data_IF_856199615834
#
_entry.id   IF_856199615834
#
_cell.length_a   1.000
_cell.length_b   1.000
_cell.length_c   1.000
_cell.angle_alpha   90.00
_cell.angle_beta   90.00
_cell.angle_gamma   90.00
#
_symmetry.space_group_name_H-M   'P 1'
#
loop_
_entity.id
_entity.type
_entity.pdbx_description
1 polymer ?
#
# COMPACT_ATOMS: atom_id res chain seq x y z
N UNK A 1 -1.07 -13.61 -16.54
CA UNK A 1 -2.67 -13.77 -15.85
C UNK A 1 -3.48 -13.04 -16.49
N UNK A 2 -5.01 -13.52 -16.62
CA UNK A 2 -5.52 -13.40 -17.49
C UNK A 2 -6.83 -12.86 -17.18
N UNK A 3 -7.22 -11.57 -18.01
CA UNK A 3 -8.56 -11.22 -17.31
C UNK A 3 -9.54 -12.35 -18.18
N UNK A 4 -10.32 -12.27 -17.53
CA UNK A 4 -11.87 -13.40 -17.12
C UNK A 4 -12.80 -12.87 -17.66
N UNK A 5 -13.24 -11.76 -17.14
CA UNK A 5 -14.70 -11.47 -17.46
C UNK A 5 -14.37 -9.87 -17.29
N UNK A 6 -15.18 -8.99 -18.23
CA UNK A 6 -15.47 -7.34 -17.67
C UNK A 6 -17.22 -7.11 -17.57
N UNK A 7 -16.97 -6.84 -15.89
CA UNK A 7 -18.18 -6.36 -15.46
C UNK A 7 -18.49 -4.67 -15.23
N UNK A 8 -19.93 -4.32 -15.39
CA UNK A 8 -19.97 -3.02 -14.99
C UNK A 8 -20.87 -3.03 -14.21
N UNK A 9 -20.38 -1.67 -13.12
CA UNK A 9 -21.28 -1.58 -11.88
C UNK A 9 -21.75 0.10 -12.40
N UNK A 10 -22.40 0.70 -11.92
CA UNK A 10 -23.10 1.65 -11.95
C UNK A 10 -22.35 3.33 -12.60
N UNK A 11 -21.05 3.04 -11.70
CA UNK A 11 -20.21 3.57 -12.03
C UNK A 11 -19.08 3.89 -12.29
N UNK A 12 -18.52 2.28 -12.09
CA UNK A 12 -17.27 1.25 -12.65
C UNK A 12 -17.22 0.92 -13.72
N UNK A 13 -16.26 0.15 -14.25
CA UNK A 13 -15.69 -0.77 -14.99
C UNK A 13 -14.55 -1.91 -14.15
N UNK A 14 -15.31 -3.52 -14.19
CA UNK A 14 -14.64 -4.15 -13.50
C UNK A 14 -13.75 -5.63 -14.47
N UNK A 15 -12.61 -5.23 -14.38
CA UNK A 15 -12.18 -6.62 -14.94
C UNK A 15 -11.76 -7.67 -13.76
N UNK A 16 -12.02 -8.68 -13.96
CA UNK A 16 -11.96 -10.15 -13.04
C UNK A 16 -10.72 -10.86 -13.45
N UNK A 17 -9.75 -11.36 -13.00
CA UNK A 17 -8.63 -11.59 -13.10
C UNK A 17 -8.50 -13.17 -12.44
N UNK A 18 -7.57 -13.85 -13.08
CA UNK A 18 -7.17 -15.60 -12.22
C UNK A 18 -6.20 -15.26 -11.34
N UNK A 19 -5.59 -14.07 -11.35
CA UNK A 19 -4.34 -13.55 -10.54
C UNK A 19 -4.78 -13.54 -8.83
N UNK A 20 -4.13 -14.79 -8.04
CA UNK A 20 -4.66 -14.57 -6.65
C UNK A 20 -4.45 -13.86 -5.74
N UNK A 21 -3.22 -13.04 -6.16
CA UNK A 21 -2.95 -11.92 -5.19
C UNK A 21 -1.49 -11.03 -5.73
N UNK A 22 -1.66 -9.68 -5.71
CA UNK A 22 -0.59 -9.47 -6.61
C UNK A 22 0.33 -8.80 -5.49
N UNK A 23 1.37 -8.64 -5.41
CA UNK A 23 2.58 -8.00 -4.93
C UNK A 23 2.67 -6.62 -4.97
N UNK A 24 2.62 -5.77 -4.05
CA UNK A 24 2.10 -4.62 -3.84
C UNK A 24 3.18 -3.50 -5.11
N UNK A 25 4.32 -3.69 -4.84
CA UNK A 25 5.04 -3.24 -5.69
C UNK A 25 4.77 -3.42 -7.08
N UNK A 26 4.45 -4.34 -7.59
CA UNK A 26 3.80 -4.68 -8.95
C UNK A 26 2.64 -4.18 -9.45
N UNK A 27 1.69 -4.24 -7.94
CA UNK A 27 0.45 -3.37 -8.58
C UNK A 27 0.68 -1.84 -8.29
N UNK A 28 1.86 -1.51 -7.90
CA UNK A 28 1.95 0.41 -7.98
C UNK A 28 2.22 0.45 -9.72
N UNK A 29 3.11 -0.28 -10.14
CA UNK A 29 3.56 -0.26 -10.94
C UNK A 29 2.67 -0.61 -12.21
N UNK A 30 1.71 -1.29 -12.13
CA UNK A 30 1.02 -1.15 -13.27
C UNK A 30 -0.06 -0.28 -12.80
N UNK A 31 -0.26 0.36 -11.74
CA UNK A 31 -1.02 1.17 -11.52
C UNK A 31 -1.10 2.18 -12.41
N UNK A 32 0.47 2.99 -12.59
CA UNK A 32 1.32 3.82 -12.75
C UNK A 32 1.03 3.66 -14.36
N UNK A 33 1.39 2.45 -14.92
CA UNK A 33 1.34 2.37 -16.36
C UNK A 33 0.24 2.56 -16.51
N UNK A 34 -1.24 1.74 -16.43
CA UNK A 34 -2.44 1.90 -17.03
C UNK A 34 -2.82 3.69 -16.86
N UNK A 35 -2.25 4.56 -15.71
CA UNK A 35 -3.11 5.61 -15.43
C UNK A 35 -2.29 6.59 -16.33
N UNK A 36 -0.85 6.44 -17.22
CA UNK A 36 -0.48 6.92 -18.01
C UNK A 36 -1.32 6.36 -20.05
N UNK A 37 -1.45 5.60 -19.65
CA UNK A 37 -2.26 4.64 -20.82
C UNK A 37 -3.88 5.51 -21.07
N UNK A 38 -4.46 5.93 -19.82
CA UNK A 38 -6.04 6.28 -19.64
C UNK A 38 -6.04 7.77 -19.71
N UNK A 39 -4.67 8.25 -19.23
CA UNK A 39 -4.44 9.94 -19.54
C UNK A 39 -4.38 10.34 -20.83
N UNK A 40 -3.42 9.27 -21.98
CA UNK A 40 -3.51 9.46 -23.29
C UNK A 40 -4.69 9.18 -23.91
N UNK A 41 -5.81 8.05 -23.16
CA UNK A 41 -7.22 8.33 -23.96
C UNK A 41 -7.94 9.51 -23.18
N UNK A 42 -7.95 10.57 -23.06
CA UNK A 42 -8.60 11.39 -22.48
C UNK A 42 -9.20 11.40 -21.42
N UNK A 43 -8.73 10.24 -20.25
CA UNK A 43 -9.58 9.62 -19.09
C UNK A 43 -9.02 10.12 -17.79
N UNK A 44 -9.17 10.89 -17.00
CA UNK A 44 -8.50 11.16 -15.61
C UNK A 44 -9.04 10.35 -14.38
N UNK A 45 -9.50 9.70 -14.62
CA UNK A 45 -10.06 8.77 -13.71
C UNK A 45 -9.20 7.74 -13.18
N UNK A 46 -9.35 6.71 -12.10
CA UNK A 46 -8.05 6.06 -11.48
C UNK A 46 -8.14 4.83 -11.59
N UNK A 47 -7.48 3.89 -11.60
CA UNK A 47 -7.44 2.60 -11.74
C UNK A 47 -6.83 1.85 -10.30
N UNK A 48 -7.64 0.85 -9.85
CA UNK A 48 -7.09 -0.19 -8.78
C UNK A 48 -7.52 -1.27 -8.70
N UNK A 49 -6.81 -1.59 -7.82
CA UNK A 49 -6.70 -3.48 -7.62
C UNK A 49 -7.14 -3.68 -6.39
N UNK A 50 -8.90 -5.08 -6.45
CA UNK A 50 -8.97 -5.19 -4.76
C UNK A 50 -8.86 -6.60 -5.13
N UNK A 51 -8.54 -6.78 -3.89
CA UNK A 51 -8.80 -9.04 -3.44
C UNK A 51 -10.17 -8.94 -2.83
N UNK A 52 -11.21 -9.16 -3.02
CA UNK A 52 -12.32 -9.99 -2.22
C UNK A 52 -12.32 -11.16 -1.69
N UNK A 53 -12.84 -11.45 -0.78
CA UNK A 53 -12.63 -12.91 -0.07
C UNK A 53 -13.54 -13.81 -0.51
N UNK A 54 -14.37 -13.04 -1.39
CA UNK A 54 -15.85 -13.80 -1.60
C UNK A 54 -15.57 -14.55 -3.27
N UNK A 55 -14.37 -13.64 -3.85
CA UNK A 55 -14.30 -13.56 -5.49
C UNK A 55 -12.79 -14.82 -5.41
N UNK A 56 -12.84 -15.89 -6.20
CA UNK A 56 -11.67 -16.32 -6.99
C UNK A 56 -10.73 -15.72 -7.72
N UNK A 57 -9.98 -14.21 -7.29
CA UNK A 57 -9.32 -13.64 -8.15
C UNK A 57 -8.98 -12.36 -7.50
N UNK A 58 -7.87 -11.59 -8.64
CA UNK A 58 -7.93 -10.15 -8.48
C UNK A 58 -8.96 -9.30 -9.37
N UNK A 59 -9.62 -8.25 -8.85
CA UNK A 59 -10.36 -7.50 -9.72
C UNK A 59 -9.48 -6.31 -10.03
N UNK A 60 -9.49 -5.67 -11.07
CA UNK A 60 -9.36 -4.32 -11.48
C UNK A 60 -10.03 -3.58 -11.94
N UNK A 61 -10.32 -2.18 -10.72
CA UNK A 61 -11.51 -1.58 -11.02
C UNK A 61 -10.96 -0.13 -11.59
N UNK A 62 -11.48 -0.12 -13.03
CA UNK A 62 -11.19 1.39 -13.29
C UNK A 62 -12.43 2.47 -12.81
N UNK A 63 -12.34 3.52 -12.54
CA UNK A 63 -13.17 4.33 -12.18
C UNK A 63 -13.89 4.95 -12.96
N UNK A 64 -14.35 4.52 -14.09
CA UNK A 64 -15.26 4.95 -14.87
C UNK A 64 -15.62 3.93 -15.93
N UNK A 65 -16.81 4.47 -16.63
CA UNK A 65 -17.70 3.83 -17.77
C UNK A 65 -17.06 4.26 -19.14
N UNK A 66 -15.98 3.42 -20.13
CA UNK A 66 -15.42 4.26 -21.04
C UNK A 66 -16.67 3.82 -22.06
N UNK A 67 -16.67 4.52 -23.10
CA UNK A 67 -17.41 4.44 -24.30
C UNK A 67 -16.56 3.43 -25.06
N UNK A 68 -17.19 2.26 -25.47
CA UNK A 68 -17.44 1.33 -26.14
C UNK A 68 -15.86 0.49 -26.96
N UNK A 69 -15.82 1.34 -27.91
CA UNK A 69 -14.11 1.61 -28.13
C UNK A 69 -12.77 1.93 -27.76
N UNK A 70 -13.19 2.57 -26.88
CA UNK A 70 -12.20 3.48 -25.69
C UNK A 70 -11.81 1.52 -24.94
N UNK A 71 -13.26 1.46 -24.38
CA UNK A 71 -12.93 0.63 -23.01
C UNK A 71 -12.25 -0.88 -23.88
N UNK A 72 -12.25 -1.09 -25.20
CA UNK A 72 -11.71 -2.33 -25.92
C UNK A 72 -10.38 -2.09 -25.96
N UNK A 73 -9.75 -0.93 -26.23
CA UNK A 73 -8.39 -0.62 -26.51
C UNK A 73 -7.80 -0.58 -24.99
N UNK A 74 -8.38 -0.19 -23.58
CA UNK A 74 -8.17 -0.54 -22.30
C UNK A 74 -7.93 -2.09 -22.05
N UNK A 75 -8.95 -2.62 -22.48
CA UNK A 75 -9.23 -4.30 -21.62
C UNK A 75 -7.76 -4.79 -22.70
N UNK A 76 -8.03 -4.25 -24.03
CA UNK A 76 -6.62 -5.01 -24.78
C UNK A 76 -5.32 -4.44 -24.44
N UNK A 77 -5.11 -2.76 -23.85
CA UNK A 77 -3.88 -2.97 -23.14
C UNK A 77 -3.20 -3.15 -21.94
N UNK A 78 -4.65 -3.43 -21.15
CA UNK A 78 -4.24 -4.45 -19.65
C UNK A 78 -4.43 -5.68 -19.72
N UNK A 79 -4.34 -6.24 -21.01
CA UNK A 79 -4.20 -7.86 -20.95
C UNK A 79 -2.77 -7.55 -21.75
N UNK A 80 -1.99 -6.39 -22.29
CA UNK A 80 -0.47 -6.67 -22.80
C UNK A 80 0.21 -6.79 -21.54
N UNK A 81 -0.34 -5.73 -20.89
CA UNK A 81 0.77 -5.46 -19.67
C UNK A 81 0.22 -6.87 -18.61
N UNK A 82 -0.50 -7.28 -18.03
CA UNK A 82 -0.82 -8.14 -17.38
C UNK A 82 -0.54 -9.57 -17.56
N UNK A 83 -0.35 -10.09 -19.16
CA UNK A 83 0.54 -10.76 -19.40
C UNK A 83 1.16 -12.02 -18.76
N UNK A 84 2.69 -10.93 -18.01
CA UNK A 84 3.84 -11.74 -17.63
C UNK A 84 3.78 -12.30 -16.19
N UNK A 85 2.56 -11.22 -15.54
CA UNK A 85 2.52 -11.75 -14.39
C UNK A 85 2.50 -13.05 -14.11
N UNK A 86 2.66 -13.57 -13.14
CA UNK A 86 2.04 -15.50 -12.85
C UNK A 86 0.57 -15.34 -12.08
N UNK A 87 0.03 -16.14 -12.42
CA UNK A 87 -1.53 -16.67 -11.88
C UNK A 87 -0.77 -16.49 -9.89
N UNK A 88 -0.01 -16.73 -9.44
CA UNK A 88 0.15 -16.98 -8.43
C UNK A 88 1.88 -16.43 -8.27
N UNK A 89 1.94 -14.63 -8.02
CA UNK A 89 3.24 -14.27 -7.74
C UNK A 89 4.01 -14.48 -6.59
N UNK A 90 4.97 -14.68 -6.62
CA UNK A 90 5.59 -15.32 -5.14
C UNK A 90 5.40 -14.67 -4.34
N UNK A 91 5.59 -14.64 -3.67
CA UNK A 91 5.36 -13.32 -2.07
C UNK A 91 6.99 -12.77 -2.13
N UNK A 92 6.70 -11.28 -2.07
CA UNK A 92 7.94 -10.47 -1.98
C UNK A 92 8.72 -10.17 -0.69
N UNK A 93 9.01 -10.38 0.05
CA UNK A 93 9.64 -10.40 1.15
C UNK A 93 10.66 -8.82 1.48
N UNK A 94 9.72 -7.99 1.96
CA UNK A 94 10.79 -6.81 1.80
C UNK A 94 11.80 -6.57 2.77
N UNK A 95 13.00 -6.91 2.42
CA UNK A 95 14.14 -6.59 3.44
C UNK A 95 14.33 -5.20 4.18
N UNK A 96 13.86 -5.43 5.51
CA UNK A 96 14.25 -4.03 6.38
C UNK A 96 15.40 -3.71 6.51
N UNK A 97 16.06 -2.47 5.67
CA UNK A 97 17.18 -1.92 5.65
C UNK A 97 17.34 -0.84 7.11
N UNK A 98 17.63 -1.48 8.19
CA UNK A 98 17.59 -0.93 9.20
C UNK A 98 18.59 0.70 8.79
N UNK A 99 18.61 2.08 8.77
CA UNK A 99 19.43 2.90 8.57
C UNK A 99 20.30 2.85 9.69
N UNK A 100 21.68 3.12 9.37
CA UNK A 100 22.88 3.11 9.89
C UNK A 100 21.96 4.32 11.11
N UNK A 101 22.15 3.91 12.77
CA UNK A 101 21.75 4.97 13.25
C UNK A 101 23.10 6.26 13.72
N UNK A 102 22.86 7.43 13.94
CA UNK A 102 23.68 8.53 13.58
C UNK A 102 25.16 8.21 14.79
N UNK A 103 26.27 7.95 13.72
CA UNK A 103 27.84 7.87 14.46
C UNK A 103 27.75 8.56 15.64
N UNK A 104 27.78 8.86 16.60
CA UNK A 104 27.92 9.74 18.02
C UNK A 104 29.56 9.39 17.13
N UNK A 105 29.76 10.93 16.82
CA UNK A 105 31.11 11.58 16.81
C UNK A 105 31.52 12.16 18.27
N UNK A 106 32.35 11.54 19.12
CA UNK A 106 33.41 12.45 19.86
C UNK A 106 33.10 13.24 20.43
N UNK A 107 33.09 13.22 21.90
CA UNK A 107 34.35 14.43 22.49
C UNK A 107 34.90 13.94 23.97
N UNK A 108 35.42 12.68 24.16
CA UNK A 108 36.89 14.14 25.05
C UNK A 108 36.49 13.94 25.94
N UNK A 109 36.91 13.26 27.49
CA UNK A 109 37.12 13.73 28.83
C UNK A 109 37.93 15.48 28.52
N UNK A 110 37.58 16.08 29.65
CA UNK A 110 38.45 15.77 31.02
C UNK A 110 37.74 16.36 31.79
N UNK A 111 37.76 15.48 32.65
CA UNK A 111 37.99 15.88 34.68
C UNK A 111 37.84 16.59 35.37
N UNK A 112 37.72 16.24 36.34
CA UNK A 112 37.15 16.67 37.90
C UNK A 112 36.30 17.18 38.79
N UNK A 113 35.84 16.47 39.69
CA UNK A 113 35.46 17.57 40.76
C UNK A 113 34.38 17.20 41.67
N UNK A 114 34.24 16.31 42.74
CA UNK A 114 33.46 16.25 43.67
C UNK A 114 31.94 15.80 43.37
N UNK A 115 32.16 15.05 44.62
CA UNK A 115 30.45 15.14 45.04
C UNK A 115 30.94 15.21 46.96
N UNK A 116 29.75 15.63 47.26
CA UNK A 116 29.23 14.79 48.35
C UNK A 116 27.62 15.30 48.70
N UNK A 117 26.83 14.00 48.76
CA UNK A 117 25.89 14.14 49.80
C UNK A 117 24.18 14.44 49.98
N UNK A 118 23.51 13.85 49.46
CA UNK A 118 22.37 13.66 50.78
C UNK A 118 21.01 14.48 50.76
N UNK A 119 19.73 14.02 50.77
CA UNK A 119 18.88 14.12 51.61
C UNK A 119 17.45 14.35 50.49
N UNK A 120 16.78 13.23 51.58
CA UNK A 120 14.81 13.29 51.19
C UNK A 120 14.83 14.64 51.33
N UNK A 121 13.19 14.96 50.30
CA UNK A 121 12.36 15.64 51.42
C UNK A 121 10.68 15.35 50.15
N UNK A 122 10.13 14.76 51.01
CA UNK A 122 8.46 14.31 50.39
C UNK A 122 7.20 15.36 49.83
N UNK A 123 6.36 15.04 49.61
CA UNK A 123 5.14 15.81 49.38
C UNK A 123 4.60 15.30 47.69
N UNK A 124 3.56 15.03 47.36
CA UNK A 124 2.39 14.83 47.89
C UNK A 124 0.97 14.78 46.85
N UNK A 125 0.34 13.76 46.90
CA UNK A 125 -1.13 13.57 46.56
C UNK A 125 -1.09 13.69 45.11
N UNK A 126 -2.45 13.10 44.67
CA UNK A 126 -3.71 12.55 44.97
C UNK A 126 -3.78 11.61 43.98
N UNK A 127 -4.37 10.23 44.22
CA UNK A 127 -5.97 9.86 44.44
C UNK A 127 -6.31 10.18 42.65
N UNK A 128 -7.18 9.73 42.06
CA UNK A 128 -7.98 8.26 42.09
C UNK A 128 -8.02 7.71 40.74
N UNK A 129 -7.64 6.00 40.55
CA UNK A 129 -8.63 5.07 40.25
C UNK A 129 -9.62 5.46 39.60
N UNK A 130 -10.26 4.64 38.16
CA UNK A 130 -10.80 3.70 37.96
C UNK A 130 -11.92 3.57 38.38
N UNK A 131 -12.81 4.07 37.39
CA UNK A 131 -14.15 2.90 37.00
C UNK A 131 -14.69 3.18 35.69
N UNK A 132 -15.03 3.11 34.53
CA UNK A 132 -16.26 1.55 33.91
C UNK A 132 -17.38 1.99 34.23
N UNK A 133 -17.86 1.95 32.58
CA UNK A 133 -18.95 1.58 32.00
C UNK A 133 -20.23 2.10 32.72
N UNK A 134 -21.24 2.80 31.74
CA UNK A 134 -22.72 2.08 30.72
C UNK A 134 -22.41 2.76 29.87
#
# INVERSE_FOLDING_TARGET
>A
MRILERRFTFIHTHFLTDCEKLPAEVGRQLQKDMERFLRAQGIVYGIHFEERRSEKGLRIVLECIPLPRKLDAIEKHLAELVRPIPRRPRPVTPILVEAPGPSRSRAADPAAGESPSAQSSASGAEAALFHTAQ
#
